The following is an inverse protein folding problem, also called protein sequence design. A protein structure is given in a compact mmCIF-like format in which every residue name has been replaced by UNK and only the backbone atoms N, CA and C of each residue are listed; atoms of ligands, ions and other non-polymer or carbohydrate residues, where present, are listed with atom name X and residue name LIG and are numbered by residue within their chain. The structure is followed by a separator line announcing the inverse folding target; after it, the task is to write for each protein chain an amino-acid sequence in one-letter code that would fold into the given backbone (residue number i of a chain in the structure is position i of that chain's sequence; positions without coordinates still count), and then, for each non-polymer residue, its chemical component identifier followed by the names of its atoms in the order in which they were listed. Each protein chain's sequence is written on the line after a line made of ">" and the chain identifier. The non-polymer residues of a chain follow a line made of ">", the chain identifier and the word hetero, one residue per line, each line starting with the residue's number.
data_IF_257861145591
#
_entry.id   IF_257861145591
#
_cell.length_a   1.000
_cell.length_b   1.000
_cell.length_c   1.000
_cell.angle_alpha   90.00
_cell.angle_beta   90.00
_cell.angle_gamma   90.00
#
_symmetry.space_group_name_H-M   'P 1'
#
loop_
_entity.id
_entity.type
_entity.pdbx_description
1 polymer ?
#
# COMPACT_ATOMS: atom_id res chain seq x y z
N UNK A 1 -1.54 40.71 -5.87
CA UNK A 1 -0.88 39.53 -5.62
C UNK A 1 -1.42 38.45 -6.56
N UNK A 2 -0.45 38.23 -7.66
CA UNK A 2 -0.94 37.66 -8.51
C UNK A 2 -0.41 36.20 -8.21
N UNK A 3 -0.87 35.03 -7.90
CA UNK A 3 -0.77 34.05 -7.34
C UNK A 3 0.62 33.39 -8.56
N UNK A 4 2.16 33.00 -8.15
CA UNK A 4 3.30 32.53 -9.02
C UNK A 4 2.58 31.29 -9.24
N UNK A 5 2.96 30.63 -10.97
CA UNK A 5 2.97 29.55 -11.58
C UNK A 5 3.63 28.47 -10.56
N UNK A 6 4.54 28.59 -9.69
CA UNK A 6 4.98 27.55 -8.61
C UNK A 6 4.65 27.30 -8.00
N UNK A 7 3.83 28.96 -7.01
CA UNK A 7 2.70 28.43 -5.56
C UNK A 7 1.48 27.68 -5.91
N UNK A 8 1.08 27.92 -7.52
CA UNK A 8 -0.20 26.82 -8.04
C UNK A 8 0.26 25.50 -7.96
N UNK A 9 1.17 25.63 -8.59
CA UNK A 9 1.74 24.17 -8.48
C UNK A 9 2.25 23.14 -7.28
N UNK A 10 2.63 23.78 -6.63
CA UNK A 10 2.83 23.43 -5.18
C UNK A 10 1.37 23.35 -4.65
N UNK A 11 0.38 23.58 -4.48
CA UNK A 11 -0.70 23.73 -4.11
C UNK A 11 -1.74 22.41 -4.60
N UNK A 12 -1.35 22.44 -6.11
CA UNK A 12 -2.15 20.86 -6.90
C UNK A 12 -1.09 20.22 -6.50
N UNK A 13 -0.03 19.80 -6.26
CA UNK A 13 1.08 18.88 -6.01
C UNK A 13 0.26 18.68 -4.46
N UNK A 14 0.37 18.88 -3.54
CA UNK A 14 -0.47 18.57 -2.03
C UNK A 14 -2.10 18.46 -2.30
N UNK A 15 -2.67 19.33 -3.04
CA UNK A 15 -4.17 18.53 -3.42
C UNK A 15 -4.12 17.04 -3.62
N UNK A 16 -3.73 17.27 -4.89
CA UNK A 16 -3.51 15.45 -5.28
C UNK A 16 -2.66 14.46 -4.67
N UNK A 17 -1.64 15.09 -3.94
CA UNK A 17 -1.26 14.19 -2.67
C UNK A 17 -2.33 13.51 -1.50
N UNK A 18 -2.66 14.75 -1.46
CA UNK A 18 -4.18 14.21 0.07
C UNK A 18 -5.33 13.60 -0.79
N UNK A 19 -5.57 13.82 -2.37
CA UNK A 19 -6.31 12.97 -3.29
C UNK A 19 -6.23 11.26 -2.89
N UNK A 20 -4.62 11.46 -3.62
CA UNK A 20 -4.30 10.12 -3.63
C UNK A 20 -4.07 9.71 -2.20
N UNK A 21 -4.05 9.98 -1.07
CA UNK A 21 -4.44 9.15 0.15
C UNK A 21 -5.69 9.06 0.40
N UNK A 22 -6.64 9.64 0.22
CA UNK A 22 -7.72 9.62 0.26
C UNK A 22 -8.33 8.74 -0.16
N UNK A 23 -8.16 8.64 -1.52
CA UNK A 23 -8.39 7.58 -2.43
C UNK A 23 -7.43 6.18 -2.23
N UNK A 24 -6.18 5.61 -2.17
CA UNK A 24 -5.83 5.20 -1.51
C UNK A 24 -6.36 4.58 -0.48
N UNK A 25 -6.39 5.03 0.83
CA UNK A 25 -7.41 4.39 2.00
C UNK A 25 -8.94 3.82 1.78
N UNK A 26 -9.64 4.30 1.11
CA UNK A 26 -10.92 3.59 0.71
C UNK A 26 -10.54 2.24 -0.62
N UNK A 27 -9.71 1.92 -1.26
CA UNK A 27 -9.02 1.34 -2.37
C UNK A 27 -8.81 0.13 -1.05
N UNK A 28 -7.82 0.28 -0.09
CA UNK A 28 -7.33 -0.58 0.59
C UNK A 28 -8.07 -0.91 2.15
N UNK A 29 -9.41 -0.44 2.16
CA UNK A 29 -10.44 -0.12 3.56
C UNK A 29 -10.51 -2.19 3.42
N UNK A 30 -10.69 -2.61 2.16
CA UNK A 30 -11.41 -3.62 1.47
C UNK A 30 -10.57 -5.06 2.43
N UNK A 31 -8.77 -4.71 2.18
CA UNK A 31 -7.51 -5.29 2.42
C UNK A 31 -7.52 -5.93 3.83
N UNK A 32 -7.72 -4.42 4.76
CA UNK A 32 -7.40 -4.71 6.18
C UNK A 32 -8.88 -5.16 6.59
N UNK A 33 -9.93 -4.72 6.17
CA UNK A 33 -11.61 -5.55 6.85
C UNK A 33 -12.07 -7.04 6.51
N UNK A 34 -11.72 -7.40 5.24
CA UNK A 34 -12.66 -7.85 4.77
C UNK A 34 -12.78 -9.12 5.38
N UNK A 35 -11.93 -10.20 5.81
CA UNK A 35 -11.52 -11.27 6.43
C UNK A 35 -12.42 -11.38 8.05
N UNK A 36 -12.35 -10.34 8.38
CA UNK A 36 -12.79 -10.12 9.93
C UNK A 36 -14.17 -9.76 9.72
N UNK A 37 -14.69 -9.08 8.84
CA UNK A 37 -15.76 -9.27 8.53
C UNK A 37 -16.87 -10.40 7.78
N UNK A 38 -16.00 -11.14 6.66
CA UNK A 38 -16.77 -12.00 6.22
C UNK A 38 -16.55 -13.44 7.21
N UNK A 39 -15.96 -13.44 8.17
CA UNK A 39 -15.78 -14.62 9.46
C UNK A 39 -16.76 -14.15 10.20
N UNK A 40 -17.64 -12.87 10.21
CA UNK A 40 -18.56 -12.49 10.96
C UNK A 40 -17.98 -12.29 12.73
N UNK A 41 -16.92 -11.66 13.15
CA UNK A 41 -16.42 -11.56 13.95
C UNK A 41 -16.82 -9.79 14.24
N UNK A 42 -17.06 -8.78 13.03
CA UNK A 42 -17.08 -7.47 13.50
C UNK A 42 -18.47 -7.78 12.11
N UNK A 43 -19.05 -6.12 12.71
CA UNK A 43 -19.93 -5.59 11.60
C UNK A 43 -19.30 -4.42 10.56
N UNK A 44 -19.77 -4.58 9.15
CA UNK A 44 -19.28 -3.61 8.55
C UNK A 44 -18.60 -2.37 8.98
N UNK A 45 -19.31 -1.79 9.81
CA UNK A 45 -18.98 -0.14 10.50
C UNK A 45 -18.34 -0.53 11.72
N UNK A 46 -18.26 -1.37 12.67
CA UNK A 46 -17.58 -1.58 13.56
C UNK A 46 -15.77 -2.04 13.30
N UNK A 47 -15.45 -2.80 11.97
CA UNK A 47 -14.51 -3.11 11.44
C UNK A 47 -13.87 -1.88 11.07
N UNK A 48 -14.36 -1.02 9.89
CA UNK A 48 -14.02 0.05 9.10
C UNK A 48 -13.73 1.20 10.38
N UNK A 49 -14.24 1.49 11.30
CA UNK A 49 -14.07 2.13 12.58
C UNK A 49 -12.79 2.15 13.35
N UNK A 50 -12.95 0.21 13.46
CA UNK A 50 -11.44 -0.02 14.21
C UNK A 50 -10.13 0.43 13.21
N UNK A 51 -10.34 -0.12 11.98
CA UNK A 51 -9.47 0.05 10.73
C UNK A 51 -9.11 1.23 11.15
N UNK A 52 -9.60 2.20 10.87
CA UNK A 52 -9.50 3.88 10.46
C UNK A 52 -8.74 4.24 11.39
N UNK A 53 -9.22 4.35 12.99
CA UNK A 53 -8.23 4.73 14.13
C UNK A 53 -6.85 3.92 13.85
N UNK A 54 -6.94 2.53 14.22
CA UNK A 54 -5.31 2.42 13.85
C UNK A 54 -4.81 2.39 13.15
N UNK A 55 -4.96 2.63 11.77
CA UNK A 55 -4.51 3.16 10.03
C UNK A 55 -3.96 4.82 10.87
N UNK A 56 -4.66 5.42 11.57
CA UNK A 56 -4.20 6.53 11.91
C UNK A 56 -2.75 6.85 12.59
N UNK A 57 -3.06 5.67 13.72
CA UNK A 57 -2.15 5.60 14.58
C UNK A 57 -0.65 4.85 13.90
N UNK A 58 -0.78 4.07 13.42
CA UNK A 58 0.28 3.53 12.13
C UNK A 58 0.98 4.66 11.70
N UNK A 59 -0.04 5.99 10.88
CA UNK A 59 0.30 6.66 10.34
C UNK A 59 1.37 8.13 11.04
N UNK A 60 0.45 8.00 12.43
CA UNK A 60 1.38 8.85 13.68
C UNK A 60 3.31 8.43 13.70
N UNK A 61 2.74 6.94 14.62
CA UNK A 61 4.01 6.59 15.01
C UNK A 61 4.81 5.48 14.36
N UNK A 62 4.47 5.34 13.18
CA UNK A 62 5.60 4.53 12.26
C UNK A 62 6.89 5.60 12.00
N UNK A 63 8.00 4.99 11.81
CA UNK A 63 9.23 5.67 11.24
C UNK A 63 9.14 5.93 9.85
N UNK A 64 10.19 6.60 9.85
CA UNK A 64 10.27 6.91 7.89
C UNK A 64 10.95 5.92 7.01
N UNK A 65 11.32 4.99 7.34
CA UNK A 65 11.70 3.89 6.37
C UNK A 65 11.45 3.99 5.08
N UNK A 66 10.35 3.63 4.98
CA UNK A 66 9.71 3.53 3.72
C UNK A 66 9.06 4.81 3.01
N UNK A 67 9.03 5.79 3.64
CA UNK A 67 9.11 7.33 2.80
C UNK A 67 10.39 7.39 2.28
N UNK A 68 11.10 6.93 3.10
CA UNK A 68 13.25 7.27 2.15
C UNK A 68 12.88 6.25 1.29
N UNK A 69 12.95 4.81 0.82
CA UNK A 69 12.58 4.03 -0.03
C UNK A 69 11.97 5.23 -0.68
N UNK A 70 10.86 5.24 -0.92
CA UNK A 70 9.91 6.01 -2.16
C UNK A 70 10.78 7.01 -2.71
N UNK A 71 11.20 7.71 -1.74
CA UNK A 71 12.15 9.30 -2.54
C UNK A 71 13.30 8.52 -3.19
N UNK A 72 14.20 7.54 -2.53
CA UNK A 72 15.11 6.86 -3.17
C UNK A 72 15.19 6.05 -4.80
N UNK A 73 14.16 6.10 -5.16
CA UNK A 73 13.70 5.71 -6.40
C UNK A 73 13.80 6.39 -7.43
N UNK A 74 14.27 7.88 -7.60
CA UNK A 74 14.90 8.73 -8.61
C UNK A 74 15.86 9.44 -7.74
N UNK A 75 16.60 10.31 -8.86
CA UNK A 75 17.47 11.25 -8.51
C UNK A 75 16.21 12.65 -8.60
N UNK A 76 15.51 12.70 -7.54
CA UNK A 76 14.61 13.44 -7.87
C UNK A 76 15.40 15.26 -7.17
N UNK A 77 15.10 16.41 -8.25
CA UNK A 77 15.62 17.54 -8.06
C UNK A 77 15.70 18.19 -6.56
N UNK A 78 16.27 19.21 -5.77
CA UNK A 78 16.18 19.58 -4.59
C UNK A 78 15.52 21.11 -4.85
N UNK A 79 14.91 21.23 -6.17
CA UNK A 79 14.64 22.36 -5.61
C UNK A 79 12.84 22.41 -6.36
N UNK A 80 12.28 23.35 -7.20
CA UNK A 80 10.92 23.26 -7.29
C UNK A 80 10.64 22.76 -8.50
N UNK A 81 11.67 22.48 -9.54
CA UNK A 81 11.47 21.82 -11.23
C UNK A 81 11.00 20.35 -10.51
N UNK A 82 11.03 19.92 -9.23
CA UNK A 82 10.45 18.67 -8.69
C UNK A 82 8.67 18.71 -8.66
N UNK A 83 8.25 19.81 -8.55
CA UNK A 83 7.15 20.09 -8.58
C UNK A 83 6.20 19.04 -9.66
N UNK A 84 6.23 19.79 -10.84
CA UNK A 84 5.79 18.84 -12.48
C UNK A 84 6.25 17.51 -12.04
N UNK A 85 7.01 16.97 -12.16
CA UNK A 85 7.40 15.81 -11.55
C UNK A 85 6.65 14.45 -11.08
N UNK A 86 6.24 15.25 -9.62
CA UNK A 86 5.57 14.72 -8.41
C UNK A 86 4.25 14.91 -9.49
N UNK A 87 3.75 15.81 -9.26
CA UNK A 87 2.65 16.09 -10.08
C UNK A 87 1.99 15.04 -10.67
N UNK A 88 2.93 14.99 -12.19
CA UNK A 88 2.68 13.84 -13.07
C UNK A 88 2.45 12.30 -12.57
N UNK A 89 3.79 11.95 -11.58
CA UNK A 89 3.62 10.89 -10.71
C UNK A 89 2.50 10.36 -9.97
N UNK A 90 1.71 11.82 -8.73
CA UNK A 90 0.37 11.20 -8.59
C UNK A 90 -0.70 11.17 -9.19
N UNK A 91 -0.60 12.08 -10.73
CA UNK A 91 -1.88 12.27 -11.78
C UNK A 91 -1.85 10.51 -12.56
N UNK A 92 -0.72 9.94 -12.47
CA UNK A 92 -0.60 8.61 -12.79
C UNK A 92 -1.20 7.98 -12.39
N UNK A 93 -0.53 7.86 -11.31
CA UNK A 93 -1.49 6.67 -10.01
C UNK A 93 -2.53 6.69 -9.75
N UNK A 94 -3.22 8.12 -9.65
CA UNK A 94 -4.75 8.02 -8.97
C UNK A 94 -5.54 8.11 -10.59
N UNK A 95 -4.97 8.47 -11.91
CA UNK A 95 -5.83 7.41 -13.12
C UNK A 95 -6.21 6.55 -12.87
N UNK A 96 -5.35 5.44 -12.85
CA UNK A 96 -4.66 3.72 -12.68
C UNK A 96 -5.80 3.90 -12.02
N UNK A 97 -5.40 4.05 -10.27
CA UNK A 97 -6.23 3.72 -9.57
C UNK A 97 -7.72 3.86 -9.44
N UNK A 98 -8.31 4.85 -9.95
CA UNK A 98 -9.44 5.33 -10.59
C UNK A 98 -10.10 4.00 -11.69
N UNK A 99 -9.26 3.80 -12.56
CA UNK A 99 -9.78 2.93 -13.41
C UNK A 99 -9.62 1.40 -13.13
N UNK A 100 -8.58 1.13 -12.53
CA UNK A 100 -8.77 -0.06 -11.73
C UNK A 100 -9.78 -0.15 -10.92
N UNK A 101 -10.37 0.72 -10.08
CA UNK A 101 -11.75 0.88 -9.21
C UNK A 101 -12.80 0.64 -9.89
N UNK A 102 -13.03 1.28 -10.82
CA UNK A 102 -14.33 1.45 -11.50
C UNK A 102 -14.31 0.07 -12.36
N UNK A 103 -13.41 -0.71 -12.51
CA UNK A 103 -13.27 -2.18 -13.07
C UNK A 103 -13.37 -3.12 -11.90
N UNK A 104 -13.10 -2.79 -10.45
CA UNK A 104 -13.78 -3.39 -9.58
C UNK A 104 -12.12 -4.77 -9.05
N UNK A 105 -11.48 -4.25 -10.08
CA UNK A 105 -10.01 -5.15 -10.10
C UNK A 105 -8.77 -5.01 -8.82
N UNK A 106 -8.93 -5.86 -8.52
CA UNK A 106 -8.06 -5.87 -6.72
C UNK A 106 -6.03 -5.29 -7.18
N UNK A 107 -6.09 -3.99 -7.64
CA UNK A 107 -4.84 -3.42 -7.80
C UNK A 107 -4.22 -2.76 -6.94
N UNK A 108 -2.98 -2.65 -6.83
CA UNK A 108 -2.06 -2.14 -5.96
C UNK A 108 -1.78 -0.68 -6.13
N UNK A 109 -2.24 0.25 -5.28
CA UNK A 109 -1.73 1.83 -4.86
C UNK A 109 -0.28 2.21 -4.52
N UNK A 110 0.58 1.04 -4.65
CA UNK A 110 1.64 1.18 -4.07
C UNK A 110 2.07 0.77 -5.31
N UNK A 111 1.95 -0.05 -6.62
CA UNK A 111 2.54 -0.42 -7.92
C UNK A 111 1.71 1.14 -8.17
N UNK A 112 0.83 1.21 -8.29
CA UNK A 112 0.76 2.39 -8.94
C UNK A 112 1.40 3.54 -8.67
N UNK A 113 1.81 4.20 -7.54
CA UNK A 113 2.45 5.02 -7.11
C UNK A 113 4.00 4.80 -7.44
N UNK A 114 4.47 3.94 -7.68
CA UNK A 114 5.87 3.42 -8.07
C UNK A 114 5.80 3.33 -9.27
N UNK A 115 5.15 2.90 -10.38
CA UNK A 115 4.59 3.07 -11.45
C UNK A 115 4.79 4.59 -12.13
N UNK A 116 3.72 5.29 -11.18
CA UNK A 116 3.55 6.53 -11.72
C UNK A 116 4.95 7.24 -11.34
N UNK A 117 5.94 7.17 -10.25
CA UNK A 117 7.34 7.92 -10.20
C UNK A 117 7.90 7.83 -11.46
N UNK A 118 8.11 6.28 -11.16
CA UNK A 118 9.39 5.89 -12.53
C UNK A 118 8.85 6.37 -13.99
N UNK A 119 7.45 6.51 -14.25
CA UNK A 119 6.86 6.80 -15.32
C UNK A 119 7.36 8.47 -15.90
N UNK A 120 6.86 9.01 -14.80
CA UNK A 120 7.05 10.57 -14.48
C UNK A 120 8.77 11.05 -14.74
N UNK A 121 9.68 10.08 -13.49
CA UNK A 121 10.86 10.25 -13.63
C UNK A 121 11.93 9.96 -14.98
N UNK A 122 11.01 9.18 -15.97
CA UNK A 122 11.83 8.56 -17.40
C UNK A 122 11.10 9.89 -18.55
N UNK A 123 9.88 10.16 -18.28
CA UNK A 123 9.56 11.65 -18.99
C UNK A 123 10.36 12.38 -19.31
N UNK A 124 10.79 12.61 -17.96
CA UNK A 124 11.29 14.11 -17.19
C UNK A 124 12.94 14.66 -17.82
N UNK A 125 13.40 13.48 -17.10
CA UNK A 125 15.22 13.16 -17.07
C UNK A 125 15.36 11.73 -17.90
N UNK A 126 14.64 11.01 -18.34
CA UNK A 126 14.73 9.85 -19.02
C UNK A 126 15.39 8.63 -17.87
N UNK A 127 15.88 7.93 -18.45
CA UNK A 127 15.81 6.28 -17.54
C UNK A 127 16.91 6.00 -17.08
N UNK A 128 18.29 7.08 -16.70
CA UNK A 128 19.79 7.09 -16.17
C UNK A 128 19.17 8.01 -14.91
N UNK A 129 17.81 8.57 -14.46
CA UNK A 129 17.57 9.08 -13.27
C UNK A 129 16.81 8.33 -12.12
N UNK A 130 16.61 7.30 -12.62
CA UNK A 130 15.78 6.40 -11.88
C UNK A 130 17.08 5.33 -11.45
N UNK A 131 16.57 5.68 -10.19
CA UNK A 131 17.92 4.74 -9.39
C UNK A 131 17.33 3.15 -9.23
N UNK A 132 17.63 2.19 -10.54
CA UNK A 132 17.26 0.66 -10.37
C UNK A 132 18.47 0.06 -9.85
N UNK A 133 18.78 0.51 -9.13
CA UNK A 133 19.54 -0.81 -7.34
C UNK A 133 20.48 -1.74 -7.81
N UNK A 134 20.71 -2.19 -9.41
CA UNK A 134 21.16 -2.86 -9.65
C UNK A 134 23.11 -2.98 -9.30
N UNK A 135 24.15 -1.17 -9.39
CA UNK A 135 25.00 -0.69 -9.23
C UNK A 135 25.01 -1.38 -7.56
N UNK A 136 24.08 -1.02 -6.72
CA UNK A 136 24.16 -0.50 -5.25
C UNK A 136 24.40 -2.73 -4.66
N UNK A 137 23.57 -3.35 -5.38
CA UNK A 137 23.37 -4.48 -5.37
C UNK A 137 24.64 -5.14 -5.68
N UNK A 138 25.29 -5.06 -6.80
CA UNK A 138 26.36 -5.64 -6.98
C UNK A 138 27.72 -5.30 -6.83
N UNK A 139 27.68 -4.07 -6.30
CA UNK A 139 29.08 -3.47 -5.47
C UNK A 139 29.01 -3.36 -4.06
N UNK A 140 29.83 -3.61 -3.52
CA UNK A 140 30.03 -3.98 -1.88
C UNK A 140 29.23 -2.66 -1.07
N UNK A 141 28.65 -2.56 -0.23
CA UNK A 141 28.57 -3.73 0.57
C UNK A 141 26.98 -4.37 0.19
N UNK A 142 26.78 -4.47 -0.87
CA UNK A 142 25.41 -5.38 -1.39
C UNK A 142 24.12 -4.91 -0.69
N UNK A 143 23.89 -3.59 -0.94
CA UNK A 143 22.33 -3.03 -0.99
C UNK A 143 21.38 -3.12 -1.74
N UNK A 144 20.35 -3.47 -1.25
CA UNK A 144 18.99 -3.14 -1.38
C UNK A 144 19.04 -2.06 -1.73
N UNK A 145 18.48 -1.30 -2.99
CA UNK A 145 18.16 0.15 -2.64
C UNK A 145 17.57 0.89 -4.34
N UNK A 146 16.43 1.73 -3.93
CA UNK A 146 15.86 2.37 -4.76
C UNK A 146 14.92 1.54 -5.44
N UNK A 147 14.60 1.87 -7.11
CA UNK A 147 13.80 0.87 -7.63
C UNK A 147 13.95 -0.60 -6.72
N UNK A 148 14.63 -1.27 -7.62
CA UNK A 148 14.75 -2.53 -7.27
C UNK A 148 14.67 -3.05 -5.52
N UNK A 149 14.86 -2.45 -4.65
CA UNK A 149 14.60 -2.36 -3.26
C UNK A 149 12.94 -2.56 -3.22
N UNK A 150 11.81 -1.90 -4.05
CA UNK A 150 10.69 -1.88 -4.05
C UNK A 150 9.92 -3.02 -5.08
N UNK A 151 10.71 -3.47 -6.26
CA UNK A 151 10.04 -4.40 -6.89
C UNK A 151 10.41 -5.91 -5.52
N UNK A 152 11.62 -5.98 -5.15
CA UNK A 152 11.46 -7.18 -4.47
C UNK A 152 10.68 -6.96 -3.44
N UNK A 153 10.56 -5.88 -2.64
CA UNK A 153 9.85 -5.95 -1.48
C UNK A 153 8.20 -6.23 -2.09
N UNK A 154 7.83 -5.92 -2.98
CA UNK A 154 6.27 -6.02 -4.05
C UNK A 154 6.16 -7.66 -4.35
N UNK A 155 7.20 -8.29 -4.61
CA UNK A 155 7.52 -9.90 -4.93
C UNK A 155 7.77 -10.64 -3.77
N UNK A 156 7.87 -10.07 -2.72
CA UNK A 156 8.65 -11.18 -1.26
C UNK A 156 7.38 -10.83 -0.33
N UNK A 157 7.29 -10.03 -0.23
CA UNK A 157 5.94 -9.65 0.71
C UNK A 157 4.67 -10.65 0.08
N UNK A 158 3.82 -10.93 -0.57
CA UNK A 158 2.71 -12.08 -0.89
C UNK A 158 3.38 -13.33 -0.55
N UNK A 159 4.63 -13.54 -1.01
CA UNK A 159 4.87 -14.89 -1.05
C UNK A 159 5.36 -15.19 1.13
N UNK A 160 5.89 -14.21 1.46
CA UNK A 160 6.32 -14.08 2.70
C UNK A 160 4.60 -14.51 3.81
N UNK A 161 3.58 -13.64 3.32
CA UNK A 161 2.19 -13.15 3.85
C UNK A 161 1.63 -15.40 3.53
N UNK A 162 2.22 -15.90 2.22
CA UNK A 162 1.57 -17.21 1.86
C UNK A 162 1.89 -18.31 3.21
N UNK A 163 3.45 -18.24 3.06
CA UNK A 163 4.30 -19.07 3.51
C UNK A 163 3.95 -18.70 5.13
N UNK A 164 3.60 -17.52 5.91
CA UNK A 164 3.59 -17.24 7.24
C UNK A 164 2.15 -17.80 7.69
N UNK A 165 0.94 -17.66 6.35
CA UNK A 165 -0.01 -17.89 6.66
C UNK A 165 -0.25 -19.55 5.93
N UNK A 166 0.42 -20.04 5.32
CA UNK A 166 0.15 -21.56 5.59
C UNK A 166 0.96 -22.13 6.66
N UNK A 167 2.05 -22.44 6.98
CA UNK A 167 2.50 -22.57 8.20
C UNK A 167 1.75 -22.16 9.57
N UNK A 168 1.29 -21.04 9.73
CA UNK A 168 0.65 -20.97 10.93
C UNK A 168 -0.92 -21.12 10.76
N UNK A 169 -1.50 -21.95 10.20
CA UNK A 169 -2.33 -22.46 9.61
C UNK A 169 -2.24 -24.06 10.07
N UNK A 170 -1.27 -24.37 9.66
CA UNK A 170 -1.18 -25.77 10.08
C UNK A 170 -0.65 -26.33 11.61
N UNK A 171 0.35 -25.25 12.42
CA UNK A 171 0.18 -25.44 13.90
C UNK A 171 -0.40 -24.84 14.35
N UNK A 172 -1.62 -24.17 13.89
CA UNK A 172 -2.92 -23.91 14.51
C UNK A 172 -3.99 -25.43 14.55
N UNK A 173 -3.74 -25.76 13.54
CA UNK A 173 -4.44 -27.05 13.54
C UNK A 173 -4.45 -27.97 14.25
N UNK A 174 -2.19 -28.26 14.58
CA UNK A 174 -2.05 -29.55 15.57
C UNK A 174 -2.27 -28.75 16.91
N UNK A 175 -2.54 -27.29 17.61
CA UNK A 175 -2.70 -26.87 18.82
C UNK A 175 -4.12 -26.73 19.10
N UNK A 176 -5.19 -26.21 18.37
CA UNK A 176 -6.66 -26.55 18.55
C UNK A 176 -7.27 -27.60 18.34
N UNK A 177 -5.95 -28.94 17.57
CA UNK A 177 -6.77 -30.28 17.51
C UNK A 177 -8.07 -30.71 18.63
N UNK A 178 -7.68 -30.77 20.20
CA UNK A 178 -8.64 -30.83 20.91
C UNK A 178 -9.55 -29.79 21.47
N UNK A 179 -9.59 -28.53 20.56
CA UNK A 179 -10.40 -27.46 21.22
C UNK A 179 -11.83 -27.55 21.12
N UNK A 180 -12.92 -27.72 21.44
CA UNK A 180 -13.98 -27.21 21.58
C UNK A 180 -14.50 -26.62 20.57
N UNK A 181 -15.29 -26.44 19.33
CA UNK A 181 -15.46 -25.70 18.08
C UNK A 181 -16.04 -24.51 18.89
N UNK A 182 -17.44 -24.58 19.35
CA UNK A 182 -18.29 -23.25 19.65
C UNK A 182 -17.39 -22.56 20.54
N UNK A 183 -16.93 -23.26 22.02
CA UNK A 183 -16.30 -22.10 22.89
C UNK A 183 -14.57 -21.08 22.35
N UNK A 184 -14.56 -22.05 21.01
CA UNK A 184 -13.19 -21.63 20.81
C UNK A 184 -13.45 -20.94 19.30
N UNK A 185 -14.11 -20.70 18.97
CA UNK A 185 -14.89 -19.41 17.82
C UNK A 185 -15.26 -17.91 18.40
N UNK A 186 -15.95 -18.35 19.47
CA UNK A 186 -15.61 -17.38 20.67
C UNK A 186 -14.78 -16.78 20.74
N UNK A 187 -13.64 -17.18 21.36
CA UNK A 187 -11.93 -16.70 21.93
C UNK A 187 -11.69 -16.20 20.60
N UNK A 188 -11.74 -16.74 19.16
CA UNK A 188 -10.79 -16.47 18.26
C UNK A 188 -11.43 -15.22 17.57
N UNK A 189 -12.86 -14.84 17.23
CA UNK A 189 -12.99 -13.86 17.30
C UNK A 189 -13.18 -12.33 18.13
N UNK A 190 -12.92 -13.24 19.08
CA UNK A 190 -12.51 -12.16 20.00
C UNK A 190 -10.97 -11.49 20.00
N UNK A 191 -10.12 -12.54 19.53
CA UNK A 191 -8.98 -12.14 19.48
C UNK A 191 -8.40 -11.61 18.04
N UNK A 192 -9.21 -11.69 17.17
CA UNK A 192 -8.99 -10.74 16.26
C UNK A 192 -9.84 -9.08 15.91
N UNK A 193 -10.03 -9.33 16.63
CA UNK A 193 -10.19 -7.43 17.16
C UNK A 193 -8.74 -6.95 17.29
N UNK A 194 -7.66 -7.30 17.98
CA UNK A 194 -6.82 -6.96 18.24
C UNK A 194 -5.68 -7.57 17.25
N UNK A 195 -6.13 -8.43 16.36
CA UNK A 195 -5.25 -8.60 15.15
C UNK A 195 -5.39 -7.80 13.93
N UNK A 196 -6.46 -7.28 13.81
CA UNK A 196 -7.51 -6.24 12.94
C UNK A 196 -6.75 -4.90 12.99
N UNK A 197 -6.69 -4.64 14.66
CA UNK A 197 -6.34 -3.68 14.82
C UNK A 197 -4.76 -3.46 14.47
N UNK A 198 -3.89 -4.44 14.66
CA UNK A 198 -2.48 -4.29 14.47
C UNK A 198 -2.01 -4.18 12.93
N UNK A 199 -2.77 -5.04 12.35
CA UNK A 199 -2.73 -5.38 10.83
C UNK A 199 -2.99 -3.99 9.83
N UNK A 200 -4.49 -3.27 11.19
CA UNK A 200 -4.49 -1.82 10.24
C UNK A 200 -3.46 -0.65 10.62
N UNK A 201 -2.81 -1.22 12.15
CA UNK A 201 -1.42 -0.11 12.34
C UNK A 201 -0.62 -0.08 11.48
N UNK A 202 0.03 -1.60 11.31
CA UNK A 202 0.75 -2.01 10.28
C UNK A 202 0.54 -1.17 8.98
N UNK A 203 -0.19 -1.36 8.07
CA UNK A 203 -0.77 -0.92 7.14
C UNK A 203 -0.74 0.72 6.79
N UNK A 204 -1.35 1.60 8.09
CA UNK A 204 -1.43 2.91 8.32
C UNK A 204 0.82 3.14 8.49
N UNK A 205 0.83 2.56 8.78
CA UNK A 205 2.80 2.60 9.03
C UNK A 205 3.52 2.61 7.86
N UNK A 206 3.00 1.39 6.77
CA UNK A 206 3.31 1.12 5.74
C UNK A 206 3.05 2.46 4.42
N UNK A 207 1.71 2.60 4.61
CA UNK A 207 1.30 3.36 3.63
C UNK A 207 1.26 4.70 3.43
N UNK A 208 0.75 5.09 4.84
CA UNK A 208 0.53 6.74 4.79
C UNK A 208 2.12 7.43 4.45
N UNK A 209 3.09 6.81 4.90
CA UNK A 209 4.84 6.69 4.78
C UNK A 209 4.82 7.00 3.34
N UNK A 210 3.73 6.48 1.89
CA UNK A 210 4.80 6.53 0.40
C UNK A 210 4.29 8.32 0.01
N UNK A 211 3.27 8.37 0.53
CA UNK A 211 2.58 9.65 0.74
C UNK A 211 3.41 11.02 1.08
N UNK A 212 3.29 10.77 2.41
CA UNK A 212 4.57 11.28 3.55
C UNK A 212 5.68 11.44 2.76
N UNK A 213 6.63 10.62 2.06
CA UNK A 213 7.58 11.19 1.33
C UNK A 213 7.58 11.35 0.32
N UNK A 214 6.39 11.70 -0.29
CA UNK A 214 6.31 12.32 -1.55
C UNK A 214 6.61 14.12 -1.40
N UNK A 215 5.57 14.64 -0.81
CA UNK A 215 4.87 15.75 0.27
C UNK A 215 6.41 16.10 1.06
N UNK A 216 6.98 15.04 1.69
CA UNK A 216 8.19 15.62 2.35
C UNK A 216 9.13 16.31 0.91
N UNK A 217 9.50 15.70 -0.02
CA UNK A 217 10.26 15.81 -1.42
C UNK A 217 9.68 17.30 -1.45
N UNK A 218 8.85 17.50 -2.21
CA UNK A 218 8.09 18.85 -2.29
C UNK A 218 8.75 19.41 -1.12
N UNK A 219 8.04 19.36 0.35
CA UNK A 219 8.72 21.06 1.13
C UNK A 219 10.36 21.04 1.28
N UNK A 220 10.97 19.68 0.89
CA UNK A 220 12.83 19.92 1.32
C UNK A 220 12.86 20.74 -0.31
N UNK A 221 12.50 20.54 -1.65
CA UNK A 221 12.66 21.39 -2.75
C UNK A 221 11.91 23.15 -2.59
N UNK A 222 10.98 23.36 -1.78
CA UNK A 222 10.26 24.02 -1.54
C UNK A 222 11.50 25.12 -0.34
N UNK A 223 12.51 24.67 0.30
CA UNK A 223 13.23 25.18 1.54
C UNK A 223 12.48 25.13 2.56
N UNK A 224 10.82 24.54 2.43
CA UNK A 224 10.30 24.80 3.95
C UNK A 224 10.27 23.47 5.34
N UNK A 225 11.27 22.45 4.98
CA UNK A 225 11.17 21.46 5.67
C UNK A 225 12.58 20.98 5.53
N UNK A 226 13.93 21.86 5.58
CA UNK A 226 15.63 21.35 5.26
C UNK A 226 15.35 20.18 6.49
N UNK A 227 14.60 20.24 7.75
CA UNK A 227 15.15 19.82 8.81
C UNK A 227 14.82 18.22 9.17
N UNK A 228 13.55 17.90 8.77
CA UNK A 228 12.82 16.85 8.70
C UNK A 228 11.86 16.89 8.53
N UNK A 229 10.82 15.69 8.19
CA UNK A 229 8.95 15.77 8.27
C UNK A 229 7.73 16.17 8.82
N UNK A 230 7.63 17.46 8.83
CA UNK A 230 6.91 18.15 9.80
C UNK A 230 5.25 17.66 10.33
N UNK A 231 5.20 17.73 11.62
CA UNK A 231 3.82 17.14 12.11
C UNK A 231 2.53 16.68 11.49
N UNK A 232 2.61 18.33 10.99
CA UNK A 232 1.42 18.63 10.49
C UNK A 232 0.52 17.88 8.88
N UNK A 233 2.01 17.48 8.35
CA UNK A 233 2.04 16.06 6.99
C UNK A 233 1.70 14.90 7.57
N UNK A 234 2.07 14.60 8.77
CA UNK A 234 1.92 13.02 9.41
C UNK A 234 0.18 13.55 9.78
N UNK A 235 0.14 14.11 10.21
CA UNK A 235 -1.26 14.48 11.00
C UNK A 235 -2.61 14.23 9.50
N UNK A 236 -2.64 15.25 8.51
CA UNK A 236 -2.99 15.61 7.22
C UNK A 236 -3.14 14.02 6.81
N UNK A 237 -2.18 13.31 6.54
CA UNK A 237 -2.14 12.20 5.73
C UNK A 237 -2.78 11.05 5.96
N UNK A 238 -2.00 10.94 7.77
CA UNK A 238 -3.30 10.07 8.71
C UNK A 238 -4.28 10.34 8.71
N UNK A 239 -5.21 11.41 8.91
CA UNK A 239 -6.56 11.77 8.78
C UNK A 239 -7.09 11.51 7.68
N UNK A 240 -6.60 11.45 6.15
CA UNK A 240 -7.16 11.09 5.33
C UNK A 240 -6.89 10.20 4.78
N UNK A 241 -6.28 9.07 4.87
CA UNK A 241 -5.77 7.52 4.90
C UNK A 241 -7.51 7.22 5.57
N UNK A 242 -7.16 7.27 6.80
CA UNK A 242 -8.71 7.05 7.72
C UNK A 242 -9.49 7.69 7.44
N UNK A 243 -10.24 8.68 6.85
CA UNK A 243 -11.37 9.37 6.32
C UNK A 243 -11.54 8.57 5.11
N UNK A 244 -10.58 8.42 3.66
CA UNK A 244 -10.59 7.08 3.01
C UNK A 244 -10.99 5.71 3.35
N UNK A 245 -10.42 4.73 4.62
CA UNK A 245 -11.23 3.91 5.32
C UNK A 245 -12.52 3.79 5.52
N UNK A 246 -12.45 4.48 6.36
CA UNK A 246 -14.01 5.26 6.89
C UNK A 246 -15.22 5.35 5.55
N UNK A 247 -14.61 5.63 4.06
CA UNK A 247 -15.56 5.64 3.65
C UNK A 247 -15.52 4.12 2.75
N UNK A 248 -14.72 3.26 2.57
CA UNK A 248 -14.86 2.29 2.71
C UNK A 248 -14.32 1.64 1.28
N UNK A 249 -14.49 0.25 0.85
CA UNK A 249 -14.20 -0.54 -0.45
C UNK A 249 -14.72 -1.64 -0.93
N UNK A 250 -15.94 -1.21 -1.12
CA UNK A 250 -17.33 -2.17 -0.97
C UNK A 250 -17.27 -2.91 -2.29
N UNK A 251 -17.25 -2.10 -3.43
CA UNK A 251 -16.75 -2.61 -4.78
C UNK A 251 -15.66 -3.77 -5.07
N UNK A 252 -14.87 -3.51 -4.05
CA UNK A 252 -13.39 -4.10 -4.33
C UNK A 252 -13.71 -5.50 -3.35
N UNK A 253 -14.68 -5.39 -2.35
CA UNK A 253 -14.48 -6.55 -0.87
C UNK A 253 -15.51 -7.20 -1.47
N UNK A 254 -16.46 -7.16 -2.25
CA UNK A 254 -17.30 -8.06 -3.31
C UNK A 254 -16.64 -8.79 -4.18
N UNK A 255 -15.68 -8.12 -4.59
CA UNK A 255 -14.66 -9.49 -5.69
C UNK A 255 -13.73 -10.03 -4.36
N UNK A 256 -13.17 -9.55 -3.75
CA UNK A 256 -11.88 -10.16 -2.80
C UNK A 256 -12.46 -11.23 -1.57
N UNK A 257 -13.45 -10.35 -0.90
CA UNK A 257 -13.84 -10.95 0.49
C UNK A 257 -14.53 -12.34 0.77
N UNK A 258 -14.57 -12.80 -0.62
CA UNK A 258 -15.37 -14.06 -0.85
C UNK A 258 -14.71 -15.03 -1.84
N UNK A 259 -14.03 -14.22 -2.76
CA UNK A 259 -13.27 -14.83 -3.94
C UNK A 259 -12.42 -15.85 -3.80
N UNK A 260 -12.09 -15.55 -2.53
CA UNK A 260 -10.24 -16.58 -3.13
C UNK A 260 -10.89 -17.73 -2.03
N UNK A 261 -11.19 -17.91 -0.92
CA UNK A 261 -11.51 -19.00 0.35
C UNK A 261 -12.85 -18.16 1.00
N UNK A 262 -13.57 -19.17 1.19
CA UNK A 262 -14.06 -19.01 2.69
C UNK A 262 -13.97 -19.04 4.06
N UNK A 263 -13.77 -17.75 4.50
CA UNK A 263 -13.19 -17.40 5.85
C UNK A 263 -13.46 -18.18 7.11
N UNK A 264 -13.45 -18.96 8.03
CA UNK A 264 -14.02 -19.28 9.19
C UNK A 264 -12.96 -18.38 9.96
N UNK A 265 -13.66 -18.43 11.26
CA UNK A 265 -13.04 -17.64 12.41
C UNK A 265 -11.45 -17.51 12.31
N UNK A 266 -11.17 -18.97 12.56
CA UNK A 266 -9.69 -19.53 12.51
C UNK A 266 -8.67 -18.69 11.21
N UNK A 267 -9.27 -19.01 10.33
CA UNK A 267 -8.51 -18.86 8.90
C UNK A 267 -8.66 -17.50 8.80
N UNK A 268 -9.40 -16.38 9.31
CA UNK A 268 -9.62 -14.79 9.43
C UNK A 268 -8.08 -14.41 10.35
N UNK A 269 -8.05 -14.83 11.77
CA UNK A 269 -7.33 -14.58 12.41
C UNK A 269 -5.40 -14.91 11.60
N UNK A 270 -5.49 -16.13 11.85
CA UNK A 270 -4.31 -16.69 11.41
C UNK A 270 -3.78 -16.01 9.85
N UNK A 271 -5.08 -15.64 9.36
CA UNK A 271 -4.03 -14.56 7.95
C UNK A 271 -4.27 -12.94 8.54
N UNK A 272 -4.57 -12.48 9.13
CA UNK A 272 -4.34 -11.04 10.09
C UNK A 272 -3.29 -11.26 10.40
N UNK A 273 -2.46 -12.42 11.30
CA UNK A 273 -1.55 -12.39 11.82
C UNK A 273 -0.02 -12.73 10.94
N UNK A 274 -0.63 -13.49 10.24
CA UNK A 274 0.47 -13.67 8.95
C UNK A 274 0.63 -12.01 8.03
N UNK A 275 -0.37 -11.45 7.68
CA UNK A 275 -0.50 -10.59 6.70
C UNK A 275 -0.09 -9.11 7.98
N UNK A 276 -0.54 -9.26 8.81
CA UNK A 276 0.07 -8.45 9.49
C UNK A 276 1.21 -8.25 10.10
N UNK A 277 1.60 -9.42 10.65
CA UNK A 277 3.51 -9.56 11.07
C UNK A 277 4.49 -9.18 9.81
N UNK A 278 3.91 -9.89 8.43
CA UNK A 278 4.94 -9.06 7.18
C UNK A 278 4.66 -7.87 6.79
N UNK A 279 3.53 -6.88 7.15
CA UNK A 279 3.47 -5.63 6.46
C UNK A 279 4.43 -4.95 7.76
N UNK A 280 3.95 -5.24 8.90
CA UNK A 280 5.34 -4.84 10.29
C UNK A 280 7.05 -4.75 9.60
N UNK A 281 6.96 -6.31 9.81
CA UNK A 281 8.42 -6.55 9.28
C UNK A 281 8.85 -5.98 8.14
N UNK A 282 7.94 -5.65 7.30
CA UNK A 282 8.22 -4.85 5.97
C UNK A 282 8.61 -2.95 6.26
N UNK A 283 7.61 -2.85 6.82
CA UNK A 283 7.65 -1.48 7.68
C UNK A 283 9.28 -1.29 8.28
N UNK A 284 9.19 -2.14 9.15
CA UNK A 284 10.96 -1.93 9.50
C UNK A 284 11.99 -2.19 9.06
N UNK A 285 11.81 -2.51 8.26
CA UNK A 285 13.28 -2.86 7.14
C UNK A 285 13.10 -1.91 5.93
N UNK A 286 12.19 -1.05 6.19
CA UNK A 286 11.60 0.72 5.12
C UNK A 286 11.25 0.13 3.93
N UNK A 287 10.68 -1.24 3.64
CA UNK A 287 10.03 -1.70 2.31
C UNK A 287 8.35 -1.40 2.05
N UNK A 288 8.43 -0.54 1.35
CA UNK A 288 6.84 -0.32 0.55
C UNK A 288 6.93 -1.51 0.09
N UNK A 289 5.36 -2.04 0.61
CA UNK A 289 4.41 -3.61 0.21
C UNK A 289 3.50 -2.79 -0.58
N UNK A 290 2.36 -3.92 -0.81
CA UNK A 290 0.90 -4.12 -0.83
C UNK A 290 -0.07 -4.87 -0.25
N UNK A 291 -0.26 -3.65 0.76
CA UNK A 291 -0.83 -4.68 1.90
C UNK A 291 -2.07 -5.83 1.09
N UNK A 292 -2.95 -5.05 0.08
CA UNK A 292 -3.74 -5.86 -0.77
C UNK A 292 -2.77 -7.36 -0.97
N UNK A 293 -1.99 -7.47 -1.62
CA UNK A 293 -1.00 -8.59 -1.89
C UNK A 293 -0.80 -9.61 -1.06
N UNK A 294 -0.24 -8.61 0.06
CA UNK A 294 0.31 -9.40 1.52
C UNK A 294 -1.12 -10.47 1.96
N UNK A 295 -1.95 -9.70 2.35
CA UNK A 295 -3.24 -9.92 3.11
C UNK A 295 -3.94 -11.48 1.79
N UNK A 296 -3.73 -11.12 0.03
CA UNK A 296 -4.25 -11.80 -0.52
C UNK A 296 -3.10 -13.37 -0.53
N UNK A 297 -2.36 -13.26 -0.33
CA UNK A 297 -0.97 -14.19 -0.51
C UNK A 297 -1.06 -15.14 1.17
N UNK A 298 -1.48 -14.56 1.97
CA UNK A 298 -1.90 -14.92 3.65
C UNK A 298 -2.97 -15.62 3.69
N UNK A 299 -4.00 -15.04 3.20
CA UNK A 299 -5.43 -15.80 3.14
C UNK A 299 -5.05 -17.13 2.38
N UNK A 300 -4.91 -16.88 1.07
CA UNK A 300 -4.28 -18.19 -0.26
C UNK A 300 -3.26 -19.24 0.38
N UNK A 301 -2.77 -18.24 1.57
CA UNK A 301 -1.85 -19.86 2.55
C UNK A 301 -2.09 -20.35 3.32
N UNK A 302 -3.45 -19.80 4.34
CA UNK A 302 -4.12 -20.74 4.76
C UNK A 302 -5.09 -21.36 4.40
N UNK A 303 -5.80 -20.81 3.19
CA UNK A 303 -6.56 -22.08 2.34
C UNK A 303 -5.66 -23.29 1.78
N UNK A 304 -4.64 -23.02 1.50
CA UNK A 304 -3.48 -23.85 0.84
C UNK A 304 -3.00 -24.87 1.77
N UNK A 305 -3.36 -24.71 3.10
CA UNK A 305 -2.66 -25.16 4.68
C UNK A 305 -4.01 -26.15 4.72
N UNK A 306 -5.18 -25.82 5.01
CA UNK A 306 -6.32 -26.33 4.84
C UNK A 306 -7.26 -27.57 4.29
N UNK A 307 -7.18 -26.84 2.70
CA UNK A 307 -7.93 -27.74 1.57
C UNK A 307 -7.23 -26.80 0.53
N UNK A 308 -6.31 -27.13 -0.16
CA UNK A 308 -5.74 -26.71 -1.54
C UNK A 308 -6.98 -26.30 -2.32
N UNK A 309 -7.75 -27.61 -2.50
CA UNK A 309 -8.95 -27.64 -3.74
C UNK A 309 -9.68 -26.79 -3.38
N UNK A 310 -10.30 -26.30 -2.26
CA UNK A 310 -11.14 -25.06 -2.06
C UNK A 310 -10.65 -23.88 -2.46
N UNK A 311 -9.10 -23.56 -2.56
CA UNK A 311 -8.42 -21.98 -3.05
C UNK A 311 -8.89 -21.87 -4.58
N UNK A 312 -9.53 -20.72 -4.88
CA UNK A 312 -9.42 -20.23 -5.99
C UNK A 312 -8.59 -19.28 -6.91
N UNK A 313 -8.02 -20.51 -7.56
CA UNK A 313 -6.26 -20.62 -7.99
C UNK A 313 -6.57 -19.82 -9.34
N UNK A 314 -7.58 -19.48 -10.13
CA UNK A 314 -7.95 -18.47 -11.15
C UNK A 314 -8.06 -17.43 -10.61
N UNK A 315 -8.97 -16.89 -9.89
CA UNK A 315 -8.73 -15.73 -9.37
C UNK A 315 -7.56 -15.13 -8.77
N UNK A 316 -7.08 -16.06 -8.09
CA UNK A 316 -5.16 -15.74 -7.74
C UNK A 316 -4.60 -15.18 -9.44
N UNK A 317 -4.13 -15.89 -10.06
CA UNK A 317 -3.94 -15.67 -11.38
C UNK A 317 -4.28 -14.18 -11.85
N UNK A 318 -6.03 -13.93 -11.69
CA UNK A 318 -6.23 -12.91 -12.43
C UNK A 318 -5.76 -11.43 -11.60
N UNK A 319 -5.37 -11.74 -10.20
CA UNK A 319 -4.66 -10.52 -9.27
C UNK A 319 -3.67 -10.42 -9.72
N UNK A 320 -2.60 -11.50 -10.19
CA UNK A 320 -1.08 -11.54 -10.36
C UNK A 320 -0.76 -11.31 -11.26
N UNK A 321 -1.91 -11.16 -12.39
CA UNK A 321 -1.80 -10.24 -13.55
C UNK A 321 -2.19 -8.84 -13.57
N UNK A 322 -3.08 -8.41 -12.96
CA UNK A 322 -3.63 -6.99 -12.57
C UNK A 322 -1.74 -6.14 -11.62
N UNK A 323 -1.43 -7.23 -11.03
CA UNK A 323 -0.11 -6.78 -10.62
C UNK A 323 1.21 -6.31 -11.71
N UNK A 324 1.56 -7.37 -12.59
CA UNK A 324 2.13 -7.04 -13.20
C UNK A 324 1.92 -5.65 -14.13
N UNK A 325 0.45 -5.86 -14.63
CA UNK A 325 0.24 -4.96 -15.06
C UNK A 325 -0.23 -3.39 -14.92
N UNK A 326 0.16 -3.12 -13.67
CA UNK A 326 -0.38 -1.75 -12.73
C UNK A 326 0.86 -0.97 -12.86
N UNK A 327 2.25 -1.55 -12.74
CA UNK A 327 3.44 -0.40 -12.54
C UNK A 327 3.44 -0.20 -14.03
N UNK A 328 3.67 -0.55 -15.17
CA UNK A 328 3.83 -0.25 -16.62
C UNK A 328 2.85 0.99 -16.99
N UNK A 329 1.21 0.36 -16.52
CA UNK A 329 0.35 1.11 -17.01
C UNK A 329 -0.22 2.64 -16.28
N UNK A 330 0.66 2.23 -15.09
CA UNK A 330 0.63 3.63 -14.37
C UNK A 330 1.78 4.38 -14.77
N UNK A 331 3.00 3.78 -15.26
CA UNK A 331 4.16 4.60 -15.66
C UNK A 331 4.25 5.24 -17.17
N UNK A 332 2.96 4.46 -17.99
CA UNK A 332 2.59 5.06 -19.04
C UNK A 332 1.62 6.79 -18.75
N UNK A 333 0.75 5.96 -17.54
CA UNK A 333 -0.03 7.44 -17.50
C UNK A 333 0.82 8.21 -16.94
N UNK A 334 1.25 8.40 -16.06
CA UNK A 334 2.60 9.34 -16.00
C UNK A 334 3.19 9.80 -17.09
N UNK A 335 3.83 9.46 -17.36
CA UNK A 335 4.41 9.90 -18.67
C UNK A 335 4.32 10.96 -19.63
N UNK A 336 2.56 10.34 -19.98
CA UNK A 336 1.78 10.92 -20.74
C UNK A 336 1.20 12.55 -20.15
N UNK A 337 0.83 11.84 -18.86
CA UNK A 337 0.84 13.59 -17.99
C UNK A 337 2.23 14.12 -17.95
N UNK A 338 2.92 13.88 -17.73
CA UNK A 338 3.92 15.14 -17.82
C UNK A 338 4.34 15.29 -18.99
N UNK A 339 4.04 14.72 -20.11
CA UNK A 339 4.58 15.53 -21.43
C UNK A 339 3.05 16.46 -21.67
N UNK A 340 2.63 16.23 -21.05
CA UNK A 340 0.72 17.68 -21.55
C UNK A 340 1.38 18.63 -20.55
N UNK A 341 1.79 18.40 -18.71
CA UNK A 341 2.31 19.00 -18.11
C UNK A 341 3.28 20.21 -18.29
N UNK A 342 4.71 19.47 -18.73
CA UNK A 342 5.60 20.29 -19.49
C UNK A 342 5.91 21.74 -20.30
N UNK A 343 5.04 21.26 -21.21
CA UNK A 343 4.87 22.48 -22.26
C UNK A 343 3.98 23.73 -21.70
N UNK A 344 3.25 23.18 -20.58
CA UNK A 344 2.23 24.63 -20.02
C UNK A 344 2.56 25.01 -18.91
N UNK A 345 3.48 24.52 -18.19
CA UNK A 345 4.29 24.97 -17.15
C UNK A 345 5.21 25.95 -17.43
N UNK A 346 5.87 25.78 -18.55
CA UNK A 346 7.48 26.16 -18.69
C UNK A 346 8.79 25.96 -19.31
N UNK A 347 8.42 25.14 -19.89
CA UNK A 347 10.14 23.99 -20.18
C UNK A 347 11.03 25.02 -20.29
#
# INVERSE_FOLDING_TARGET
>A
MAIDILTILFLAVLLLAFGFTLTNGLHDASSVVATFISCGAATPVQAVSLAAVFELLGALFSGHAVANTITSIGKLPTDLHVLPVILAALLGAVIWNVVTWNFGLPSSSTHALVGGLVGAIWAAYGAGHIVWGWNELLAPPHQLSGFLKVVVSLLVSPLAGFIAGYGLQKISLVLLRRARFSTMNRKLKRFQWLMAALLAFGHGGNDSQKTIGLIGAVLVAAQMSPAGLPLWVRISVGLLMSAGMLSGGWRIMRTVGRGIYDVRPLHSLVSQVAAGGSVVIATMLGAPVSTTHVVVGSVTGVGGAEEYRMVNWRMGQDILIAWVVTIPAAALMASISYLFLHPILGG
#
